data_IF_161724927421
#
_entry.id   IF_161724927421
#
_cell.length_a   1.000
_cell.length_b   1.000
_cell.length_c   1.000
_cell.angle_alpha   90.00
_cell.angle_beta   90.00
_cell.angle_gamma   90.00
#
_symmetry.space_group_name_H-M   'P 1'
#
loop_
_entity.id
_entity.type
_entity.pdbx_description
1 polymer ?
#
# COMPACT_ATOMS: atom_id res chain seq x y z
N UNK A 1 -0.30 13.70 4.36
CA UNK A 1 -0.88 12.33 5.17
C UNK A 1 -0.76 11.18 4.19
N UNK A 2 -0.29 10.11 4.49
CA UNK A 2 0.14 8.46 4.62
C UNK A 2 -1.35 7.85 4.95
N UNK A 3 -1.17 6.46 4.31
CA UNK A 3 -2.10 5.25 4.34
C UNK A 3 -0.94 3.90 3.81
N UNK A 4 -0.27 3.68 5.28
CA UNK A 4 0.06 2.41 5.33
C UNK A 4 -0.80 0.90 5.27
N UNK A 5 -0.66 -0.23 4.76
CA UNK A 5 -1.36 -1.40 4.63
C UNK A 5 -0.92 -2.26 4.29
N UNK A 6 -1.26 -3.65 3.98
CA UNK A 6 -1.58 -4.51 3.44
C UNK A 6 -2.34 -5.70 2.53
N UNK A 7 -3.33 -4.87 1.91
CA UNK A 7 -4.40 -5.04 1.55
C UNK A 7 -4.81 -4.06 0.06
N UNK A 8 -5.25 -4.71 -0.93
CA UNK A 8 -5.30 -3.47 -2.12
C UNK A 8 -6.62 -3.74 -2.15
N UNK A 9 -7.83 -3.81 -1.73
CA UNK A 9 -9.42 -4.06 -2.12
C UNK A 9 -9.62 -3.20 -0.26
N UNK A 10 -8.83 -2.97 0.55
CA UNK A 10 -9.42 -2.08 1.75
C UNK A 10 -8.13 -0.69 1.86
N UNK A 11 -7.17 -0.99 2.04
CA UNK A 11 -5.72 -0.59 2.99
C UNK A 11 -5.73 0.87 1.28
N UNK A 12 -5.39 0.47 0.45
CA UNK A 12 -4.77 1.33 -0.67
C UNK A 12 -6.23 1.90 -1.45
N UNK A 13 -7.43 1.55 -1.36
CA UNK A 13 -8.34 1.86 -2.12
C UNK A 13 -8.91 3.18 -1.12
N UNK A 14 -8.81 3.01 0.03
CA UNK A 14 -9.31 4.07 1.24
C UNK A 14 -8.31 5.02 1.03
N UNK A 15 -7.49 4.62 1.23
CA UNK A 15 -5.95 6.15 1.28
C UNK A 15 -6.36 6.61 -0.25
N UNK A 16 -6.48 5.86 -1.55
CA UNK A 16 -6.41 6.64 -2.60
C UNK A 16 -7.74 7.52 -2.94
N UNK A 17 -9.25 7.19 -1.99
CA UNK A 17 -10.37 7.84 -2.31
C UNK A 17 -9.77 8.97 -1.37
N UNK A 18 -9.40 8.22 -0.17
CA UNK A 18 -9.00 9.89 0.65
C UNK A 18 -7.89 10.99 0.21
N UNK A 19 -7.21 10.54 -1.15
CA UNK A 19 -6.10 11.64 -1.59
C UNK A 19 -5.02 11.69 -0.84
N UNK A 20 -4.40 10.51 -0.17
CA UNK A 20 -3.36 10.06 0.89
C UNK A 20 -2.28 9.21 -0.41
N UNK A 21 -1.16 9.62 0.35
CA UNK A 21 -0.02 8.75 0.01
C UNK A 21 -0.47 7.53 0.18
N UNK A 22 0.11 6.41 -0.25
CA UNK A 22 -0.54 5.14 -0.03
C UNK A 22 0.70 3.72 0.33
N UNK A 23 1.13 3.14 1.12
CA UNK A 23 2.14 2.56 1.04
C UNK A 23 1.62 1.25 1.13
N UNK A 24 1.45 -0.55 0.25
CA UNK A 24 1.76 -1.33 0.51
C UNK A 24 2.54 -2.03 1.10
N UNK A 25 2.71 -2.52 2.19
CA UNK A 25 3.86 -3.41 2.78
C UNK A 25 3.52 -4.68 2.46
N UNK A 26 4.47 -5.62 2.22
CA UNK A 26 4.31 -7.22 1.53
C UNK A 26 4.45 -8.09 2.83
N UNK A 27 4.18 -7.64 3.72
CA UNK A 27 4.14 -8.57 5.34
C UNK A 27 3.74 -9.51 5.72
N UNK A 28 1.87 -8.29 4.91
CA UNK A 28 0.56 -9.11 5.34
C UNK A 28 0.01 -10.43 4.20
N UNK A 29 -1.18 -9.35 3.39
CA UNK A 29 -1.83 -10.34 2.98
C UNK A 29 -1.49 -10.31 1.53
N UNK A 30 -1.31 -9.53 0.88
CA UNK A 30 -1.18 -9.27 -0.53
C UNK A 30 -0.12 -9.28 -1.04
N UNK A 31 0.20 -10.18 -1.91
CA UNK A 31 1.69 -10.66 -2.62
C UNK A 31 1.57 -9.24 -4.16
N UNK A 32 2.95 -9.83 -4.43
CA UNK A 32 3.53 -8.89 -5.43
C UNK A 32 2.26 -9.17 -7.09
N UNK A 33 1.84 -10.50 -6.90
CA UNK A 33 1.52 -11.13 -8.33
C UNK A 33 -0.27 -10.34 -8.51
N UNK A 34 -0.48 -10.60 -6.72
CA UNK A 34 -2.07 -9.76 -6.73
C UNK A 34 -2.21 -8.05 -7.11
N UNK A 35 -1.48 -7.61 -6.98
CA UNK A 35 -1.41 -6.10 -7.49
C UNK A 35 -1.24 -6.00 -9.04
N UNK A 36 -1.21 -6.92 -9.77
CA UNK A 36 -1.77 -7.13 -11.10
C UNK A 36 -2.97 -6.98 -11.54
N UNK A 37 -4.16 -7.71 -10.56
CA UNK A 37 -5.17 -8.07 -10.51
C UNK A 37 -6.45 -6.78 -10.45
N UNK A 38 -5.50 -5.70 -9.89
CA UNK A 38 -6.44 -4.11 -9.66
C UNK A 38 -6.17 -3.44 -10.71
N UNK A 39 -7.43 -2.49 -10.71
CA UNK A 39 -7.24 -1.68 -11.87
C UNK A 39 -6.76 -0.67 -11.55
N UNK A 40 -5.84 -0.48 -9.83
CA UNK A 40 -5.64 1.11 -9.58
C UNK A 40 -3.97 0.32 -8.59
N UNK A 41 -2.71 1.64 -8.26
CA UNK A 41 -2.10 1.02 -7.98
C UNK A 41 -1.27 1.84 -6.95
N UNK A 42 -1.13 1.38 -5.47
CA UNK A 42 0.09 2.22 -4.49
C UNK A 42 0.64 3.06 -4.78
N UNK A 43 0.45 4.12 -4.43
CA UNK A 43 1.22 5.18 -4.72
C UNK A 43 3.37 4.31 -4.60
N UNK A 44 3.57 3.59 -3.41
CA UNK A 44 4.74 2.88 -3.34
C UNK A 44 4.67 1.44 -2.74
N UNK A 45 5.41 0.53 -3.03
CA UNK A 45 5.34 -0.97 -2.46
C UNK A 45 6.67 -1.12 -1.80
N UNK A 46 6.50 -1.77 -0.80
CA UNK A 46 7.73 -1.55 0.37
C UNK A 46 7.90 -3.04 0.98
N UNK A 47 8.78 -3.62 1.21
CA UNK A 47 9.14 -4.80 1.80
C UNK A 47 7.92 -4.99 3.12
N UNK A 48 8.22 -3.94 4.22
CA UNK A 48 8.07 -4.07 5.50
C UNK A 48 7.78 -2.34 5.28
N UNK A 49 7.17 -2.10 6.63
CA UNK A 49 6.48 -1.00 7.67
C UNK A 49 7.92 -0.37 8.19
N UNK A 50 9.14 -1.18 8.31
CA UNK A 50 10.49 -1.14 9.00
C UNK A 50 11.49 -0.14 8.06
N UNK A 51 10.65 -0.14 6.52
CA UNK A 51 11.45 0.98 5.29
C UNK A 51 11.07 1.98 5.22
N UNK A 52 9.63 2.76 5.95
CA UNK A 52 8.96 3.67 5.99
C UNK A 52 9.71 4.74 7.21
N UNK A 53 10.45 4.20 8.17
CA UNK A 53 10.66 4.69 9.67
C UNK A 53 11.54 5.67 9.33
N UNK A 54 12.44 6.24 8.20
CA UNK A 54 13.01 7.00 7.57
C UNK A 54 12.28 8.00 6.97
N UNK A 55 11.14 7.96 6.60
CA UNK A 55 10.51 8.71 5.61
C UNK A 55 9.21 8.71 5.66
N UNK A 56 8.51 9.07 6.88
CA UNK A 56 7.28 9.69 7.37
C UNK A 56 7.38 10.27 8.67
#
# INVERSE_FOLDING_TARGET
>A
SAMIGDRMDTDVLAGLEAGMETFLVLTGLTTVPDIDKYPFRPTEVVDSIADLVDRV
#
